data_IF_413529929739
#
_entry.id   IF_413529929739
#
_cell.length_a   1.000
_cell.length_b   1.000
_cell.length_c   1.000
_cell.angle_alpha   90.00
_cell.angle_beta   90.00
_cell.angle_gamma   90.00
#
_symmetry.space_group_name_H-M   'P 1'
#
loop_
_entity.id
_entity.type
_entity.pdbx_description
1 polymer ?
#
# COMPACT_ATOMS: atom_id res chain seq x y z
N UNK A 1 -7.88 18.41 22.04
CA UNK A 1 -6.94 19.02 20.67
C UNK A 1 -5.01 18.35 20.57
N UNK A 2 -4.07 18.59 21.61
CA UNK A 2 -3.18 17.47 21.92
C UNK A 2 -3.21 15.92 21.46
N UNK A 3 -4.27 15.74 22.76
CA UNK A 3 -4.44 14.12 22.68
C UNK A 3 -4.81 13.53 21.97
N UNK A 4 -5.89 14.34 21.08
CA UNK A 4 -6.44 13.84 20.20
C UNK A 4 -6.13 13.49 19.04
N UNK A 5 -5.09 14.88 18.55
CA UNK A 5 -3.60 15.10 17.57
C UNK A 5 -2.88 13.19 17.59
N UNK A 6 -2.31 13.30 19.32
CA UNK A 6 -1.06 11.99 19.29
C UNK A 6 -2.20 10.93 19.01
N UNK A 7 -3.80 11.14 19.07
CA UNK A 7 -3.77 9.40 19.24
C UNK A 7 -4.17 9.02 17.75
N UNK A 8 -4.75 10.40 16.49
CA UNK A 8 -5.08 10.26 15.77
C UNK A 8 -3.26 9.95 14.72
N UNK A 9 -2.31 10.38 15.03
CA UNK A 9 -0.99 10.12 14.18
C UNK A 9 -0.60 8.38 15.29
N UNK A 10 -0.66 7.62 16.10
CA UNK A 10 -0.84 6.57 16.57
C UNK A 10 -1.69 5.40 15.48
N UNK A 11 -2.80 5.77 15.89
CA UNK A 11 -4.26 5.27 14.94
C UNK A 11 -3.58 5.25 12.76
N UNK A 12 -2.94 6.57 12.55
CA UNK A 12 -2.56 6.34 11.35
C UNK A 12 -1.60 5.85 11.06
N UNK A 13 -0.53 5.57 11.91
CA UNK A 13 0.68 4.55 11.86
C UNK A 13 0.32 3.28 11.92
N UNK A 14 -0.68 2.65 12.63
CA UNK A 14 -0.79 1.41 12.38
C UNK A 14 -1.94 0.99 11.48
N UNK A 15 -2.39 2.36 10.96
CA UNK A 15 -3.15 2.01 9.93
C UNK A 15 -2.06 1.96 8.03
N UNK A 16 -1.22 2.71 8.45
CA UNK A 16 -0.28 2.46 7.42
C UNK A 16 0.47 1.39 7.50
N UNK A 17 0.61 0.24 8.71
CA UNK A 17 1.37 -1.04 8.59
C UNK A 17 0.61 -1.95 8.04
N UNK A 18 -1.12 -2.39 8.39
CA UNK A 18 -2.01 -2.91 7.84
C UNK A 18 -2.51 -2.66 6.24
N UNK A 19 -2.23 -1.60 5.96
CA UNK A 19 -3.13 -1.36 5.01
C UNK A 19 -1.96 -2.42 4.02
N UNK A 20 -0.88 -2.68 3.29
CA UNK A 20 -0.41 -3.38 2.91
C UNK A 20 -0.89 -4.90 2.43
N UNK A 21 -1.17 -5.66 3.61
CA UNK A 21 -2.17 -6.58 3.53
C UNK A 21 -3.23 -6.76 3.41
N UNK A 22 -3.89 -5.83 4.05
CA UNK A 22 -5.41 -5.27 3.14
C UNK A 22 -5.89 -5.28 1.70
N UNK A 23 -4.61 -4.92 0.97
CA UNK A 23 -4.57 -4.46 -0.23
C UNK A 23 -4.25 -5.58 -1.31
N UNK A 24 -3.22 -6.42 -0.36
CA UNK A 24 -3.17 -7.44 -1.11
C UNK A 24 -4.11 -8.47 -0.98
N UNK A 25 -4.63 -8.64 0.03
CA UNK A 25 -6.22 -9.25 0.03
C UNK A 25 -7.42 -8.78 -0.41
N UNK A 26 -7.54 -8.06 -1.15
CA UNK A 26 -8.23 -7.35 -1.69
C UNK A 26 -8.09 -7.21 -3.58
N UNK A 27 -6.86 -6.93 -3.27
CA UNK A 27 -6.13 -7.51 -4.86
C UNK A 27 -6.36 -9.12 -5.62
N UNK A 28 -6.19 -9.88 -4.36
CA UNK A 28 -5.91 -11.60 -4.75
C UNK A 28 -7.95 -12.11 -4.80
N UNK A 29 -8.73 -11.09 -4.98
CA UNK A 29 -10.46 -10.91 -5.25
C UNK A 29 -10.34 -10.75 -7.01
N UNK A 30 -9.48 -10.59 -7.81
CA UNK A 30 -9.53 -9.92 -8.99
C UNK A 30 -9.14 -11.49 -10.00
N UNK A 31 -8.52 -12.50 -8.69
CA UNK A 31 -8.34 -13.73 -9.45
C UNK A 31 -7.32 -13.98 -9.38
N UNK A 32 -6.58 -13.90 -10.67
CA UNK A 32 -5.31 -14.51 -10.66
C UNK A 32 -4.00 -13.69 -10.32
N UNK A 33 -2.79 -13.68 -10.25
CA UNK A 33 -2.20 -12.99 -9.31
C UNK A 33 -1.44 -12.06 -9.98
N UNK A 34 -1.53 -11.84 -11.59
CA UNK A 34 -1.00 -10.97 -12.81
C UNK A 34 -2.19 -10.13 -12.82
N UNK A 35 -3.38 -10.37 -12.15
CA UNK A 35 -4.72 -9.49 -12.31
C UNK A 35 -4.39 -8.70 -10.87
N UNK A 36 -4.34 -9.37 -10.22
CA UNK A 36 -3.94 -9.04 -8.85
C UNK A 36 -2.63 -7.36 -8.58
N UNK A 37 -1.83 -7.70 -9.09
CA UNK A 37 -0.23 -6.94 -9.99
C UNK A 37 -0.93 -5.75 -10.57
N UNK A 38 -2.02 -6.20 -11.52
CA UNK A 38 -2.24 -4.60 -12.51
C UNK A 38 -3.24 -4.03 -11.40
N UNK A 39 -3.97 -4.74 -10.87
CA UNK A 39 -4.96 -3.99 -9.81
C UNK A 39 -4.80 -2.83 -9.58
N UNK A 40 -3.64 -3.63 -8.50
CA UNK A 40 -2.42 -2.79 -7.60
C UNK A 40 -1.96 -1.37 -8.16
N UNK A 41 -1.25 -2.05 -9.33
CA UNK A 41 -0.62 -1.06 -9.71
C UNK A 41 -1.61 0.30 -10.62
N UNK A 42 -2.66 -0.26 -10.83
CA UNK A 42 -3.79 0.51 -11.44
C UNK A 42 -4.13 1.68 -10.43
N UNK A 43 -4.27 1.23 -9.18
CA UNK A 43 -4.98 1.91 -7.71
C UNK A 43 -4.12 2.83 -7.12
N UNK A 44 -2.71 2.93 -7.39
CA UNK A 44 -1.51 3.57 -6.33
C UNK A 44 -1.72 4.79 -7.29
N UNK A 45 -1.34 5.37 -6.81
CA UNK A 45 -1.87 7.53 -6.97
C UNK A 45 -0.31 7.58 -7.65
N UNK A 46 -0.57 8.51 -8.90
CA UNK A 46 0.59 9.19 -9.06
C UNK A 46 1.43 10.48 -8.35
N UNK A 47 2.55 10.71 -8.35
CA UNK A 47 3.18 11.38 -7.69
C UNK A 47 2.93 13.32 -7.98
N UNK A 48 2.68 13.84 -6.99
CA UNK A 48 2.34 15.16 -7.34
C UNK A 48 3.96 15.93 -8.31
N UNK A 49 3.06 16.44 -9.37
CA UNK A 49 3.70 17.62 -10.40
C UNK A 49 4.82 18.53 -10.22
N UNK A 50 4.78 18.92 -8.59
CA UNK A 50 5.58 19.35 -7.82
C UNK A 50 5.99 18.86 -6.80
N UNK A 51 7.29 18.97 -6.53
CA UNK A 51 7.16 18.08 -4.98
C UNK A 51 8.51 19.57 -3.95
N UNK A 52 7.55 20.10 -3.42
CA UNK A 52 8.04 21.21 -2.52
C UNK A 52 8.49 20.93 -0.92
N UNK A 53 8.20 19.34 -0.77
CA UNK A 53 8.60 18.89 0.28
C UNK A 53 7.04 19.07 1.76
N UNK A 54 6.12 19.61 0.92
CA UNK A 54 5.00 19.79 1.56
C UNK A 54 4.54 18.15 2.16
N UNK A 55 3.55 18.57 3.84
CA UNK A 55 3.06 17.32 4.21
C UNK A 55 1.97 16.64 3.26
N UNK A 56 1.31 17.21 2.52
CA UNK A 56 0.38 16.23 1.58
C UNK A 56 0.93 15.57 0.38
N UNK A 57 2.01 16.35 0.05
CA UNK A 57 3.14 15.52 -0.67
C UNK A 57 3.97 14.22 -0.25
N UNK A 58 4.09 14.47 1.36
CA UNK A 58 4.85 13.20 1.74
C UNK A 58 3.95 12.23 1.86
N UNK A 59 2.42 12.64 2.20
CA UNK A 59 1.30 12.04 2.24
C UNK A 59 0.97 11.07 0.99
N UNK A 60 0.90 11.18 0.14
CA UNK A 60 1.08 10.74 -1.44
C UNK A 60 2.52 9.68 -1.57
N UNK A 61 3.40 10.26 -1.04
CA UNK A 61 4.45 9.42 -1.36
C UNK A 61 4.44 8.26 -0.14
N UNK A 62 4.01 8.39 0.97
CA UNK A 62 3.59 7.60 1.65
C UNK A 62 2.72 6.62 1.10
N UNK A 63 1.57 6.98 0.97
CA UNK A 63 0.73 6.22 -0.16
C UNK A 63 1.23 5.60 -0.84
N UNK A 64 1.99 5.58 -1.55
CA UNK A 64 2.93 5.13 -2.54
C UNK A 64 3.79 4.24 -2.20
N UNK A 65 4.19 4.19 -1.17
CA UNK A 65 5.02 3.18 -0.90
C UNK A 65 4.29 1.86 0.05
N UNK A 66 3.09 2.29 0.81
CA UNK A 66 2.32 1.19 0.97
C UNK A 66 1.80 0.46 -0.16
N UNK A 67 1.77 0.79 -1.28
CA UNK A 67 1.32 0.04 -2.73
C UNK A 67 2.54 -0.55 -2.74
N UNK A 68 3.51 -0.45 -3.11
CA UNK A 68 5.13 -0.91 -3.50
C UNK A 68 4.97 -2.10 -2.19
N UNK A 69 4.66 -1.64 -0.95
CA UNK A 69 4.91 -3.15 -0.23
C UNK A 69 3.91 -4.22 -0.34
N UNK A 70 2.52 -3.67 -0.83
CA UNK A 70 1.67 -4.55 -1.22
C UNK A 70 1.95 -5.39 -2.20
N UNK A 71 2.59 -4.79 -3.67
CA UNK A 71 3.04 -5.30 -4.48
C UNK A 71 4.39 -6.86 -4.34
N UNK A 72 5.15 -6.09 -3.38
CA UNK A 72 6.28 -7.10 -2.94
C UNK A 72 5.78 -7.95 -2.32
N UNK A 73 4.86 -8.15 -1.73
CA UNK A 73 4.65 -9.00 -0.92
C UNK A 73 3.12 -10.08 -1.56
N UNK A 74 2.45 -9.48 -2.64
CA UNK A 74 1.91 -10.71 -3.39
C UNK A 74 2.94 -11.07 -4.34
N UNK A 75 3.78 -10.45 -4.99
CA UNK A 75 4.96 -11.36 -5.28
C UNK A 75 5.44 -12.30 -4.60
N UNK A 76 5.92 -12.28 -3.64
CA UNK A 76 6.10 -13.14 -2.32
C UNK A 76 5.15 -14.39 -2.32
N UNK A 77 4.07 -14.05 -2.27
CA UNK A 77 2.86 -15.25 -2.09
C UNK A 77 3.06 -16.13 -3.50
N UNK A 78 2.93 -15.02 -4.46
CA UNK A 78 3.54 -15.82 -5.72
C UNK A 78 4.43 -16.98 -5.97
N UNK A 79 5.74 -17.01 -5.62
CA UNK A 79 6.96 -17.18 -5.72
C UNK A 79 6.54 -18.64 -4.53
N UNK A 80 6.15 -18.71 -3.23
CA UNK A 80 5.83 -19.11 -2.59
C UNK A 80 5.22 -20.59 -3.08
N UNK A 81 3.94 -19.81 -4.14
CA UNK A 81 3.20 -20.65 -4.59
C UNK A 81 3.34 -21.75 -5.79
N UNK A 82 4.62 -21.63 -6.31
CA UNK A 82 5.55 -21.92 -7.39
C UNK A 82 6.06 -23.13 -7.30
N UNK A 83 6.84 -23.33 -5.49
CA UNK A 83 7.36 -23.98 -5.26
C UNK A 83 6.87 -24.91 -4.61
N UNK A 84 5.50 -24.81 -3.87
CA UNK A 84 4.86 -25.83 -3.44
C UNK A 84 3.94 -26.28 -4.37
N UNK A 85 4.73 -26.53 -5.70
CA UNK A 85 3.74 -27.45 -6.91
C UNK A 85 5.02 -28.49 -7.43
#
# INVERSE_FOLDING_TARGET
MLDEFQKWQYDAEQAINEWPDKLVEEALKQGTYDKAERWLKRKQPDYSDSFLGKPEEQFIVTIKVIYDEAIHKLRRLAMKQKVDK
#
